data_IF_457190583882
#
_entry.id   IF_457190583882
#
_cell.length_a   1.000
_cell.length_b   1.000
_cell.length_c   1.000
_cell.angle_alpha   90.00
_cell.angle_beta   90.00
_cell.angle_gamma   90.00
#
_symmetry.space_group_name_H-M   'P 1'
#
loop_
_entity.id
_entity.type
_entity.pdbx_description
1 polymer ?
#
# COMPACT_ATOMS: atom_id res chain seq x y z
N UNK A 1 3.04 -12.31 43.47
CA UNK A 1 3.51 -11.95 42.72
C UNK A 1 4.69 -10.78 43.39
N UNK A 2 5.80 -10.57 43.05
CA UNK A 2 6.42 -9.69 43.53
C UNK A 2 6.23 -8.34 42.57
N UNK A 3 6.36 -7.16 43.49
CA UNK A 3 5.73 -5.94 42.73
C UNK A 3 6.51 -5.40 41.77
N UNK A 4 7.96 -5.87 41.36
CA UNK A 4 8.73 -5.66 40.36
C UNK A 4 8.15 -6.45 39.42
N UNK A 5 7.92 -7.97 39.62
CA UNK A 5 7.41 -8.78 38.21
C UNK A 5 5.65 -8.29 37.75
N UNK A 6 5.20 -7.43 38.67
CA UNK A 6 4.11 -6.76 38.58
C UNK A 6 4.20 -5.74 37.55
N UNK A 7 5.40 -4.87 37.25
CA UNK A 7 5.71 -3.61 36.95
C UNK A 7 6.23 -4.09 35.51
N UNK A 8 7.18 -5.62 35.40
CA UNK A 8 7.63 -6.08 34.23
C UNK A 8 6.79 -6.21 33.63
N UNK A 9 5.55 -7.08 33.91
CA UNK A 9 4.71 -7.54 33.38
C UNK A 9 3.54 -6.74 32.42
N UNK A 10 3.40 -5.77 33.02
CA UNK A 10 2.47 -4.45 32.69
C UNK A 10 3.26 -3.43 31.60
N UNK A 11 4.83 -3.67 31.49
CA UNK A 11 5.93 -3.04 30.47
C UNK A 11 5.84 -3.79 29.29
N UNK A 12 5.40 -5.20 29.49
CA UNK A 12 5.75 -6.01 28.62
C UNK A 12 7.42 -6.64 28.67
N UNK A 13 8.03 -6.26 29.92
CA UNK A 13 9.34 -6.59 29.86
C UNK A 13 9.61 -8.46 30.65
N UNK A 14 10.51 -9.11 29.74
CA UNK A 14 10.19 -10.50 29.97
C UNK A 14 11.80 -11.08 30.46
N UNK A 15 12.53 -10.11 30.67
CA UNK A 15 13.82 -9.98 31.72
C UNK A 15 14.31 -10.13 33.25
N UNK A 16 13.76 -11.40 33.29
CA UNK A 16 13.60 -11.36 35.10
C UNK A 16 15.39 -10.71 36.00
N UNK A 17 16.04 -10.70 35.00
CA UNK A 17 17.48 -9.79 35.44
C UNK A 17 17.05 -8.39 35.57
N UNK A 18 16.03 -7.65 35.15
CA UNK A 18 15.69 -6.63 35.77
C UNK A 18 15.16 -6.06 36.63
N UNK A 19 15.01 -5.62 37.56
CA UNK A 19 14.79 -4.78 39.15
C UNK A 19 14.44 -3.20 39.00
N UNK A 20 13.28 -3.40 39.13
CA UNK A 20 12.75 -1.88 39.02
C UNK A 20 13.56 -1.37 40.31
N UNK A 21 13.77 -0.07 40.79
CA UNK A 21 14.08 0.41 41.84
C UNK A 21 13.86 1.93 42.45
N UNK A 22 12.89 2.60 41.37
CA UNK A 22 12.16 3.58 41.51
C UNK A 22 11.13 3.79 41.22
N UNK A 23 9.95 4.47 41.35
CA UNK A 23 8.67 4.77 41.81
C UNK A 23 8.87 5.99 40.14
N UNK A 24 7.77 5.35 39.58
CA UNK A 24 8.01 5.99 38.07
C UNK A 24 7.66 7.92 38.33
N UNK A 25 8.63 8.36 37.72
CA UNK A 25 8.76 9.80 37.64
C UNK A 25 8.23 10.37 36.58
N UNK A 26 7.31 11.33 36.61
CA UNK A 26 6.67 11.75 35.39
C UNK A 26 7.37 13.35 35.12
N UNK A 27 8.13 13.85 33.87
CA UNK A 27 8.95 14.51 33.45
C UNK A 27 8.27 15.37 31.98
N UNK A 28 8.05 16.71 31.60
CA UNK A 28 8.22 17.61 30.62
C UNK A 28 9.27 17.52 30.36
N UNK A 29 9.68 17.06 28.70
CA UNK A 29 11.02 17.45 28.15
C UNK A 29 10.77 17.59 26.40
N UNK A 30 11.13 18.87 26.16
CA UNK A 30 10.56 19.74 24.84
C UNK A 30 9.29 19.40 24.38
N UNK A 31 8.53 19.69 25.39
CA UNK A 31 6.64 20.32 25.29
C UNK A 31 6.06 18.45 25.47
N UNK A 32 6.97 17.74 25.61
CA UNK A 32 6.26 16.20 25.30
C UNK A 32 6.14 15.96 26.91
N UNK A 33 5.40 14.88 27.25
CA UNK A 33 5.68 14.20 28.53
C UNK A 33 6.35 12.66 28.57
N UNK A 34 7.27 12.79 29.71
CA UNK A 34 7.63 11.20 29.76
C UNK A 34 7.48 10.42 31.15
N UNK A 35 7.30 9.01 31.11
CA UNK A 35 7.33 8.38 32.09
C UNK A 35 9.02 8.13 32.15
N UNK A 36 9.34 8.35 33.37
CA UNK A 36 11.19 8.29 33.41
C UNK A 36 11.02 6.60 34.53
N UNK A 37 11.39 5.35 34.15
CA UNK A 37 11.16 3.98 34.95
C UNK A 37 12.83 4.12 35.29
N UNK A 38 13.72 3.61 36.65
CA UNK A 38 14.89 3.27 36.62
C UNK A 38 14.58 1.60 37.59
N UNK A 39 15.93 1.37 36.37
CA UNK A 39 16.05 -0.12 36.94
C UNK A 39 17.11 -0.83 37.23
N UNK A 40 17.52 -1.75 37.65
CA UNK A 40 19.16 -2.54 37.93
C UNK A 40 19.01 -3.46 36.87
N UNK A 41 20.06 -3.45 35.84
CA UNK A 41 19.58 -5.15 34.98
C UNK A 41 21.32 -5.67 35.99
N UNK A 42 21.16 -6.58 36.46
CA UNK A 42 22.54 -7.82 37.02
C UNK A 42 22.16 -9.47 36.80
N UNK A 43 22.80 -9.78 37.01
CA UNK A 43 22.84 -11.24 37.03
C UNK A 43 24.17 -12.08 37.41
N UNK A 44 24.44 -13.10 37.67
CA UNK A 44 25.66 -13.97 37.65
C UNK A 44 25.70 -14.64 36.43
N UNK A 45 26.91 -14.03 35.53
CA UNK A 45 27.76 -14.34 34.06
C UNK A 45 27.69 -15.75 34.62
N UNK A 46 27.53 -16.90 33.34
CA UNK A 46 27.98 -18.01 33.27
C UNK A 46 29.53 -18.61 32.65
N UNK A 47 29.97 -17.36 31.58
CA UNK A 47 30.71 -17.22 31.24
C UNK A 47 31.42 -16.01 31.05
N UNK A 48 33.23 -15.86 30.41
CA UNK A 48 33.13 -14.60 30.17
C UNK A 48 33.28 -14.28 28.67
N UNK A 49 32.70 -13.18 27.82
CA UNK A 49 32.33 -13.26 26.49
C UNK A 49 33.79 -13.18 25.79
N UNK A 50 34.71 -12.78 26.53
CA UNK A 50 36.23 -12.31 25.94
C UNK A 50 36.79 -13.36 25.93
N UNK A 51 37.65 -14.40 27.03
CA UNK A 51 38.11 -15.43 27.23
C UNK A 51 37.43 -16.83 26.85
N UNK A 52 35.98 -16.94 27.19
CA UNK A 52 35.28 -18.14 27.48
C UNK A 52 35.42 -19.06 28.80
N UNK A 53 35.91 -18.34 29.76
CA UNK A 53 36.43 -19.16 31.30
C UNK A 53 34.87 -19.12 31.53
N UNK A 54 34.47 -20.34 32.27
CA UNK A 54 33.05 -20.65 32.85
C UNK A 54 33.18 -20.59 34.30
N UNK A 55 32.25 -19.46 34.89
CA UNK A 55 32.40 -18.74 35.83
C UNK A 55 32.10 -20.42 36.60
N UNK A 56 32.84 -20.84 37.40
CA UNK A 56 32.32 -22.23 38.43
C UNK A 56 32.45 -21.92 39.67
N UNK A 57 33.22 -20.87 40.09
CA UNK A 57 33.20 -20.40 41.42
C UNK A 57 32.51 -19.24 41.92
N UNK A 58 31.66 -18.34 41.57
CA UNK A 58 31.54 -16.83 41.51
C UNK A 58 32.96 -16.26 41.60
N UNK A 59 33.64 -16.74 41.51
CA UNK A 59 35.31 -15.71 42.12
C UNK A 59 35.86 -15.66 40.53
N UNK A 60 35.97 -16.04 39.83
CA UNK A 60 36.38 -16.12 38.40
C UNK A 60 35.84 -14.76 37.59
N UNK A 61 34.88 -14.56 37.99
CA UNK A 61 33.74 -13.05 36.92
C UNK A 61 33.17 -12.39 38.37
N UNK A 62 33.89 -11.22 38.95
CA UNK A 62 33.20 -10.57 40.36
C UNK A 62 32.01 -9.78 39.52
N UNK A 63 31.39 -8.79 40.31
CA UNK A 63 30.92 -7.85 39.97
C UNK A 63 31.69 -6.39 40.03
N UNK A 64 31.85 -5.70 39.11
CA UNK A 64 33.14 -4.59 39.17
C UNK A 64 31.78 -2.87 39.00
N UNK A 65 30.75 -2.68 39.84
CA UNK A 65 30.28 -1.29 39.26
C UNK A 65 29.18 -1.80 38.36
N UNK A 66 28.57 -0.52 37.73
CA UNK A 66 27.51 -0.32 37.21
C UNK A 66 27.80 1.04 35.91
N UNK A 67 27.57 0.32 35.21
CA UNK A 67 27.51 1.67 33.63
C UNK A 67 26.08 2.18 33.69
N UNK A 68 26.17 3.69 34.61
CA UNK A 68 24.87 4.10 35.04
C UNK A 68 23.79 4.39 33.95
N UNK A 69 22.63 5.45 33.77
CA UNK A 69 22.16 5.81 33.06
C UNK A 69 21.64 5.85 31.01
N UNK A 70 21.49 3.96 31.49
CA UNK A 70 21.55 3.77 29.81
C UNK A 70 20.29 3.66 29.68
N UNK A 71 19.71 4.96 29.19
CA UNK A 71 18.35 5.27 28.34
C UNK A 71 17.83 4.09 27.73
N UNK A 72 16.77 3.16 27.48
CA UNK A 72 15.90 2.36 26.66
C UNK A 72 14.68 2.68 26.73
N UNK A 73 14.58 3.12 24.89
CA UNK A 73 12.98 3.64 24.56
C UNK A 73 12.50 2.17 24.78
N UNK A 74 11.16 2.35 25.85
CA UNK A 74 10.12 1.47 25.07
C UNK A 74 8.55 2.01 24.89
N UNK A 75 7.19 0.99 24.63
CA UNK A 75 6.62 1.47 24.01
C UNK A 75 6.02 2.38 24.95
N UNK A 76 4.92 3.44 24.55
CA UNK A 76 3.88 4.49 25.14
C UNK A 76 3.43 3.75 26.31
N UNK A 77 3.27 4.41 27.71
CA UNK A 77 1.89 4.10 28.78
C UNK A 77 0.97 4.48 28.27
N UNK A 78 -0.19 4.65 28.36
CA UNK A 78 -1.05 5.66 28.43
C UNK A 78 -0.63 6.86 27.02
N UNK A 79 -0.92 8.00 27.14
CA UNK A 79 -0.15 9.14 26.15
C UNK A 79 0.96 9.70 26.54
N UNK A 80 2.22 9.07 27.67
CA UNK A 80 3.04 9.93 28.08
C UNK A 80 4.59 8.51 27.43
N UNK A 81 5.54 9.36 26.73
CA UNK A 81 6.30 8.77 26.16
C UNK A 81 7.20 8.32 26.96
N UNK A 82 7.53 6.70 27.07
CA UNK A 82 8.18 6.11 28.39
C UNK A 82 9.69 5.83 28.12
N UNK A 83 10.68 5.68 29.55
CA UNK A 83 11.86 5.69 29.15
C UNK A 83 12.54 4.40 30.55
N UNK A 84 13.35 3.29 29.87
CA UNK A 84 13.68 3.10 31.36
C UNK A 84 15.15 2.96 30.72
N UNK A 85 15.37 3.58 32.68
CA UNK A 85 16.83 3.98 32.61
C UNK A 85 17.34 2.65 33.72
N UNK A 86 18.80 1.91 32.49
CA UNK A 86 18.79 0.98 33.34
C UNK A 86 20.16 1.07 34.15
N UNK A 87 20.66 0.91 35.02
CA UNK A 87 21.54 0.96 35.74
C UNK A 87 22.39 -0.51 35.29
N UNK A 88 22.75 -0.94 34.70
CA UNK A 88 24.00 -1.94 33.95
C UNK A 88 24.77 -2.58 34.58
N UNK A 89 24.95 -3.71 35.65
CA UNK A 89 26.55 -4.47 36.01
C UNK A 89 27.27 -4.41 35.01
N UNK A 90 28.54 -4.10 35.19
CA UNK A 90 30.10 -4.03 35.20
C UNK A 90 30.14 -5.51 35.48
N UNK A 91 30.99 -5.99 34.80
CA UNK A 91 31.88 -7.78 35.98
C UNK A 91 33.18 -7.42 34.68
N UNK A 92 33.58 -8.06 35.93
CA UNK A 92 35.73 -7.84 36.08
C UNK A 92 35.96 -9.41 35.68
N UNK A 93 36.54 -9.94 34.60
CA UNK A 93 36.86 -11.33 34.54
C UNK A 93 38.55 -11.54 35.01
N UNK A 94 38.46 -12.17 36.02
CA UNK A 94 40.27 -12.54 36.53
C UNK A 94 40.89 -13.18 35.72
N UNK A 95 40.52 -13.57 35.10
CA UNK A 95 41.53 -14.27 33.84
C UNK A 95 42.10 -14.08 32.88
N UNK A 96 41.28 -12.76 32.33
CA UNK A 96 42.04 -12.46 31.40
C UNK A 96 41.68 -10.73 31.02
N UNK A 97 41.45 -10.63 32.70
CA UNK A 97 41.64 -9.04 33.08
C UNK A 97 40.84 -7.85 32.22
N UNK A 98 40.04 -8.82 31.27
CA UNK A 98 38.44 -8.11 30.86
C UNK A 98 37.53 -7.40 31.87
N UNK A 99 36.86 -6.61 31.16
CA UNK A 99 35.35 -6.20 31.76
C UNK A 99 34.62 -6.03 30.51
N UNK A 100 33.13 -6.66 31.14
CA UNK A 100 31.79 -6.49 29.97
C UNK A 100 30.83 -6.34 31.22
N UNK A 101 29.35 -5.89 30.55
CA UNK A 101 28.59 -5.29 30.76
C UNK A 101 27.30 -6.46 30.75
N UNK A 102 26.37 -6.35 31.59
CA UNK A 102 25.11 -6.89 32.11
C UNK A 102 24.38 -6.98 30.13
N UNK A 103 24.43 -7.59 29.94
CA UNK A 103 23.02 -7.71 28.57
C UNK A 103 21.87 -8.23 28.83
N UNK A 104 21.02 -7.91 28.22
CA UNK A 104 19.62 -7.81 27.85
C UNK A 104 18.86 -8.52 26.62
N UNK A 105 17.69 -9.19 26.35
CA UNK A 105 16.91 -9.37 25.16
C UNK A 105 16.37 -8.18 24.98
N UNK A 106 15.94 -7.64 25.99
CA UNK A 106 14.98 -6.34 25.56
C UNK A 106 15.15 -5.09 24.76
N UNK A 107 16.42 -5.52 24.65
CA UNK A 107 17.20 -4.05 23.54
C UNK A 107 18.69 -4.67 23.34
N UNK A 108 18.68 -4.67 21.54
CA UNK A 108 20.33 -5.64 21.13
C UNK A 108 21.09 -4.35 21.54
N UNK A 109 22.54 -4.60 21.52
CA UNK A 109 23.74 -4.65 21.82
C UNK A 109 24.14 -3.27 20.63
N UNK A 110 24.27 -1.89 22.20
CA UNK A 110 24.62 -0.60 21.42
C UNK A 110 23.37 0.11 20.18
N UNK A 111 21.93 -0.56 20.88
CA UNK A 111 20.87 0.34 20.46
C UNK A 111 20.24 0.68 22.06
N UNK A 112 19.34 1.68 21.86
CA UNK A 112 18.61 2.20 22.77
C UNK A 112 16.81 2.41 22.59
N UNK A 113 16.81 1.70 21.48
CA UNK A 113 15.52 1.03 21.34
C UNK A 113 14.90 0.05 21.53
N UNK A 114 14.24 -0.20 22.37
CA UNK A 114 13.13 -2.16 22.99
C UNK A 114 12.81 -2.51 21.84
N UNK A 115 12.55 -3.93 21.64
CA UNK A 115 12.57 -4.83 20.64
C UNK A 115 11.29 -4.99 20.44
N UNK A 116 10.19 -4.15 21.50
CA UNK A 116 8.75 -4.30 21.88
C UNK A 116 8.42 -2.68 21.07
N UNK A 117 9.28 -1.64 21.18
CA UNK A 117 9.32 0.00 20.48
C UNK A 117 9.81 -0.65 19.07
N UNK A 118 10.38 -1.51 18.25
CA UNK A 118 10.90 -1.77 17.04
C UNK A 118 9.73 -2.34 16.22
N UNK A 119 8.97 -3.06 17.53
CA UNK A 119 7.88 -3.76 16.64
C UNK A 119 6.82 -2.78 16.52
N UNK A 120 6.26 -1.98 17.26
CA UNK A 120 5.67 -1.01 17.42
C UNK A 120 6.02 -0.51 16.36
N UNK A 121 6.80 0.32 16.12
CA UNK A 121 7.14 1.00 14.88
C UNK A 121 7.01 0.29 13.35
N UNK A 122 6.95 -0.81 13.07
CA UNK A 122 6.92 -1.93 12.00
C UNK A 122 5.39 -2.15 12.42
N UNK A 123 4.43 -2.09 13.17
CA UNK A 123 3.22 -2.00 13.18
C UNK A 123 2.97 -1.02 12.32
N UNK A 124 3.18 0.71 12.68
CA UNK A 124 2.60 1.81 12.74
C UNK A 124 3.06 2.22 11.16
N UNK A 125 4.13 1.02 10.54
CA UNK A 125 4.55 1.49 9.00
C UNK A 125 3.09 0.80 8.40
N UNK A 126 2.15 0.25 9.17
CA UNK A 126 0.83 -0.88 7.94
C UNK A 126 0.11 0.08 7.93
N UNK A 127 0.20 1.09 8.63
CA UNK A 127 -0.99 2.04 8.82
C UNK A 127 -0.70 3.77 7.65
N UNK A 128 -1.60 4.24 6.99
CA UNK A 128 -1.70 5.08 6.40
C UNK A 128 -1.43 6.59 7.19
N UNK A 129 0.09 6.75 7.49
CA UNK A 129 0.50 7.88 8.38
C UNK A 129 1.93 8.02 7.41
N UNK A 130 2.62 9.20 7.63
CA UNK A 130 3.98 10.10 7.00
C UNK A 130 4.84 9.22 8.17
N UNK A 131 6.54 8.77 7.67
CA UNK A 131 7.20 8.24 8.48
C UNK A 131 7.86 9.49 9.71
N UNK A 132 7.28 10.76 9.37
CA UNK A 132 7.95 11.41 10.22
C UNK A 132 6.94 11.60 11.24
N UNK A 133 5.63 11.21 11.24
CA UNK A 133 4.47 11.54 12.01
C UNK A 133 4.88 10.16 13.27
N UNK A 134 5.24 8.73 12.24
CA UNK A 134 5.79 7.65 13.20
C UNK A 134 6.93 7.50 14.50
N UNK A 135 7.61 8.37 13.55
CA UNK A 135 8.91 8.93 14.36
C UNK A 135 8.59 9.95 15.62
N UNK A 136 7.72 10.74 14.99
CA UNK A 136 7.49 11.46 16.38
C UNK A 136 6.35 11.02 17.92
N UNK A 137 5.80 10.12 17.17
CA UNK A 137 5.30 9.54 18.09
C UNK A 137 5.44 8.72 18.79
N UNK A 138 6.68 7.76 18.10
CA UNK A 138 7.61 6.96 18.63
C UNK A 138 8.90 7.31 19.30
N UNK A 139 9.52 9.38 19.53
CA UNK A 139 10.41 9.80 20.42
C UNK A 139 11.32 8.88 19.55
N UNK A 140 11.71 8.67 18.00
CA UNK A 140 12.33 8.37 17.55
C UNK A 140 12.86 9.18 16.19
N UNK A 141 13.84 9.31 15.58
CA UNK A 141 14.61 10.11 14.56
C UNK A 141 14.20 9.50 13.55
N UNK A 142 13.67 10.62 12.25
CA UNK A 142 13.61 9.53 10.88
C UNK A 142 14.50 8.55 9.85
N UNK A 143 15.83 8.94 10.53
CA UNK A 143 16.64 7.67 10.66
C UNK A 143 16.47 5.95 11.10
N UNK A 144 15.84 6.45 12.02
CA UNK A 144 15.57 4.95 12.93
C UNK A 144 14.58 4.45 11.82
N UNK A 145 13.62 5.04 11.77
CA UNK A 145 12.17 4.55 10.65
C UNK A 145 12.93 3.98 8.91
N UNK A 146 13.76 5.17 8.53
CA UNK A 146 14.46 4.49 7.49
C UNK A 146 15.43 3.44 7.65
N UNK A 147 15.87 2.94 8.37
CA UNK A 147 16.00 1.73 8.78
C UNK A 147 15.77 0.51 8.94
N UNK A 148 14.35 1.00 9.51
CA UNK A 148 13.66 -0.46 9.61
C UNK A 148 13.07 -0.55 8.54
N UNK A 149 13.02 0.50 7.64
CA UNK A 149 12.07 -0.04 6.26
C UNK A 149 13.13 -0.74 5.47
N UNK A 150 14.51 0.06 5.59
CA UNK A 150 15.74 -0.60 4.58
C UNK A 150 15.87 -2.11 5.13
N UNK A 151 15.67 -2.42 6.65
CA UNK A 151 15.36 -4.01 6.39
C UNK A 151 14.32 -4.91 6.60
N UNK A 152 13.11 -4.28 5.92
CA UNK A 152 12.23 -4.39 5.53
C UNK A 152 12.64 -4.84 4.56
N UNK A 153 12.85 -3.87 3.31
CA UNK A 153 13.15 -3.93 1.69
C UNK A 153 14.23 -4.88 1.78
N UNK A 154 15.11 -4.75 2.24
CA UNK A 154 16.25 -6.48 2.11
C UNK A 154 15.78 -7.63 2.55
N UNK A 155 15.19 -7.73 3.44
CA UNK A 155 14.56 -9.31 3.74
C UNK A 155 13.02 -9.79 2.98
N UNK A 156 12.69 -8.49 2.28
CA UNK A 156 11.26 -8.65 1.28
C UNK A 156 11.60 -9.45 0.05
N UNK A 157 11.38 -10.69 -0.15
CA UNK A 157 11.43 -11.31 -1.44
C UNK A 157 10.22 -11.70 -1.80
N UNK A 158 9.65 -11.26 -2.52
CA UNK A 158 7.71 -11.82 -2.75
C UNK A 158 8.22 -13.19 -3.88
N UNK A 159 7.69 -14.30 -3.56
CA UNK A 159 7.81 -15.30 -4.14
C UNK A 159 5.95 -15.92 -4.38
N UNK A 160 6.39 -15.41 -5.60
CA UNK A 160 4.53 -16.45 -6.25
C UNK A 160 5.08 -17.27 -6.95
N UNK A 161 4.69 -19.03 -6.30
CA UNK A 161 4.91 -19.94 -6.88
C UNK A 161 4.23 -19.88 -8.42
N UNK A 162 2.67 -19.74 -8.47
CA UNK A 162 1.73 -19.58 -9.39
C UNK A 162 1.56 -18.15 -10.05
N UNK A 163 1.08 -17.84 -11.26
CA UNK A 163 0.48 -16.96 -11.58
C UNK A 163 -0.96 -16.77 -11.05
N UNK A 164 -1.79 -15.44 -11.27
CA UNK A 164 -3.13 -15.78 -10.99
C UNK A 164 -3.95 -16.14 -12.47
N UNK A 165 -4.64 -16.67 -12.69
CA UNK A 165 -5.52 -16.81 -13.58
C UNK A 165 -5.92 -15.58 -14.35
N UNK A 166 -6.64 -15.05 -13.64
CA UNK A 166 -6.99 -13.41 -14.92
C UNK A 166 -5.82 -12.46 -13.70
N UNK A 167 -6.11 -11.74 -14.91
CA UNK A 167 -4.79 -10.23 -14.53
C UNK A 167 -4.47 -9.55 -14.93
N UNK A 168 -4.94 -8.25 -14.14
CA UNK A 168 -4.64 -6.98 -14.51
C UNK A 168 -3.16 -5.95 -15.03
N UNK A 169 -3.24 -5.64 -16.01
CA UNK A 169 -1.68 -5.08 -15.76
C UNK A 169 -1.91 -3.82 -16.07
N UNK A 170 -1.24 -2.21 -15.54
CA UNK A 170 -1.63 -1.13 -15.23
C UNK A 170 -0.10 -0.50 -15.04
N UNK A 171 0.17 0.43 -14.88
CA UNK A 171 1.23 1.29 -14.61
C UNK A 171 1.03 2.83 -13.38
N UNK A 172 1.84 3.10 -12.59
CA UNK A 172 2.26 4.29 -12.27
C UNK A 172 2.92 5.06 -11.85
N UNK A 173 3.26 6.25 -11.75
CA UNK A 173 4.20 7.21 -11.40
C UNK A 173 5.29 6.36 -10.40
N UNK A 174 6.65 5.95 -10.46
CA UNK A 174 6.72 5.20 -9.14
C UNK A 174 8.30 6.58 -8.93
N UNK A 175 9.10 6.41 -8.36
CA UNK A 175 9.80 7.55 -7.79
C UNK A 175 10.85 7.82 -8.48
N UNK A 176 11.94 9.20 -8.24
CA UNK A 176 12.70 9.49 -9.33
C UNK A 176 14.10 8.59 -9.27
N UNK A 177 14.23 7.29 -8.89
CA UNK A 177 15.49 6.59 -8.79
C UNK A 177 15.00 5.45 -9.47
N UNK A 178 13.57 5.15 -9.62
CA UNK A 178 13.59 4.07 -10.97
C UNK A 178 13.85 4.54 -12.20
N UNK A 179 14.68 3.38 -12.98
CA UNK A 179 15.08 3.53 -14.34
C UNK A 179 14.14 4.46 -15.08
N UNK A 180 12.73 4.04 -15.21
CA UNK A 180 12.04 4.30 -16.08
C UNK A 180 11.13 5.52 -15.76
N UNK A 181 11.34 5.99 -14.20
CA UNK A 181 10.11 6.50 -13.36
C UNK A 181 8.77 6.53 -13.48
N UNK A 182 7.83 5.13 -14.30
CA UNK A 182 7.15 4.09 -14.02
C UNK A 182 7.04 2.96 -13.48
N UNK A 183 6.66 2.61 -12.75
CA UNK A 183 6.48 1.08 -12.28
C UNK A 183 5.28 0.06 -12.93
N UNK A 184 5.13 -1.05 -12.83
CA UNK A 184 4.57 -2.23 -13.59
C UNK A 184 3.80 -2.32 -12.49
N UNK A 185 2.32 -2.83 -12.37
CA UNK A 185 1.81 -3.19 -11.75
C UNK A 185 0.63 -4.16 -12.09
N UNK A 186 0.49 -5.46 -11.39
CA UNK A 186 -0.21 -6.91 -11.53
C UNK A 186 -1.37 -6.85 -10.26
N UNK A 187 -2.53 -7.05 -10.64
CA UNK A 187 -3.70 -7.03 -9.61
C UNK A 187 -4.31 -8.48 -10.42
N UNK A 188 -4.84 -9.65 -9.14
CA UNK A 188 -5.56 -10.32 -9.85
C UNK A 188 -6.83 -9.86 -9.44
N UNK A 189 -7.39 -10.61 -10.61
CA UNK A 189 -8.93 -9.75 -10.74
C UNK A 189 -9.80 -10.83 -10.39
N UNK A 190 -9.47 -12.05 -9.62
CA UNK A 190 -10.22 -13.42 -9.09
C UNK A 190 -10.13 -12.80 -7.90
N UNK A 191 -9.32 -12.42 -7.05
CA UNK A 191 -9.55 -11.89 -5.63
C UNK A 191 -9.21 -10.36 -5.02
N UNK A 192 -9.22 -9.65 -6.34
CA UNK A 192 -9.26 -8.32 -6.03
C UNK A 192 -7.38 -7.83 -5.50
N UNK A 193 -6.95 -8.81 -5.36
CA UNK A 193 -5.66 -8.06 -4.59
C UNK A 193 -4.87 -7.56 -5.52
N UNK A 194 -3.88 -6.87 -4.85
CA UNK A 194 -2.24 -6.04 -5.82
C UNK A 194 -1.90 -7.72 -5.51
N UNK A 195 -1.04 -8.40 -6.66
CA UNK A 195 0.08 -9.78 -7.22
C UNK A 195 1.36 -9.20 -6.74
N UNK A 196 1.60 -8.01 -7.78
CA UNK A 196 3.25 -7.70 -7.62
C UNK A 196 3.61 -6.30 -8.05
N UNK A 197 4.68 -5.93 -7.61
CA UNK A 197 5.06 -4.16 -8.51
C UNK A 197 6.43 -4.29 -9.01
N UNK A 198 6.69 -4.36 -10.28
CA UNK A 198 7.84 -4.70 -10.97
C UNK A 198 8.33 -2.57 -11.33
N UNK A 199 9.64 -2.68 -11.02
CA UNK A 199 10.21 -1.49 -10.84
C UNK A 199 10.53 -0.52 -12.39
N UNK A 200 9.99 -1.77 -13.22
CA UNK A 200 10.05 -1.21 -14.95
C UNK A 200 9.10 -1.71 -15.77
N UNK A 201 8.23 -0.98 -17.16
CA UNK A 201 7.42 -1.12 -17.19
C UNK A 201 7.74 -1.80 -18.85
N UNK A 202 9.13 -1.44 -19.27
CA UNK A 202 10.35 -2.31 -20.16
C UNK A 202 9.67 -3.68 -20.79
N UNK A 203 9.17 -3.77 -22.18
CA UNK A 203 8.87 -5.19 -22.71
C UNK A 203 10.15 -6.01 -22.21
N UNK A 204 11.25 -5.73 -21.88
CA UNK A 204 12.20 -6.41 -21.95
C UNK A 204 12.45 -7.03 -20.59
N UNK A 205 12.13 -6.07 -19.73
CA UNK A 205 12.66 -6.67 -18.34
C UNK A 205 11.08 -7.02 -18.09
N UNK A 206 10.09 -6.76 -18.31
CA UNK A 206 8.75 -7.70 -17.97
C UNK A 206 8.98 -9.18 -18.46
N UNK A 207 9.35 -9.00 -19.74
CA UNK A 207 9.44 -10.67 -20.45
C UNK A 207 10.63 -11.29 -19.47
N UNK A 208 11.76 -10.43 -18.72
CA UNK A 208 12.30 -11.24 -17.91
C UNK A 208 11.66 -11.63 -16.80
N UNK A 209 10.66 -11.00 -15.89
CA UNK A 209 9.69 -11.17 -15.02
C UNK A 209 8.75 -12.44 -15.47
N UNK A 210 8.12 -12.54 -16.17
CA UNK A 210 7.48 -13.56 -16.56
C UNK A 210 7.97 -14.70 -17.21
N UNK A 211 9.18 -15.31 -17.70
CA UNK A 211 9.80 -15.95 -18.05
C UNK A 211 10.72 -17.18 -16.49
N UNK A 212 10.51 -15.92 -15.31
CA UNK A 212 10.65 -16.61 -13.84
C UNK A 212 9.57 -17.66 -14.04
N UNK A 213 8.55 -17.42 -13.93
CA UNK A 213 7.69 -18.40 -14.96
C UNK A 213 7.71 -19.73 -15.14
N UNK A 214 7.42 -21.43 -15.28
CA UNK A 214 7.40 -21.97 -16.19
C UNK A 214 6.56 -21.89 -17.29
N UNK A 215 6.33 -22.42 -18.48
CA UNK A 215 5.83 -22.39 -19.55
C UNK A 215 4.83 -22.77 -18.95
N UNK A 216 4.32 -24.10 -18.34
CA UNK A 216 2.97 -24.37 -17.53
C UNK A 216 2.23 -23.78 -16.76
N UNK A 217 3.03 -22.63 -16.26
CA UNK A 217 2.24 -22.20 -15.03
C UNK A 217 1.44 -20.59 -16.26
N UNK A 218 2.40 -20.19 -16.99
CA UNK A 218 1.81 -19.09 -17.88
C UNK A 218 0.65 -19.63 -18.97
N UNK A 219 1.13 -21.16 -19.12
CA UNK A 219 -0.26 -21.50 -20.43
C UNK A 219 -1.38 -21.92 -19.30
N UNK A 220 -1.29 -21.83 -17.91
CA UNK A 220 -2.98 -21.35 -16.91
C UNK A 220 -3.23 -20.01 -16.98
N UNK A 221 -2.62 -19.21 -17.15
CA UNK A 221 -3.51 -17.87 -17.12
C UNK A 221 -4.46 -17.92 -18.37
N UNK A 222 -5.54 -17.52 -18.24
CA UNK A 222 -6.70 -17.57 -19.17
C UNK A 222 -7.48 -16.00 -19.72
N UNK A 223 -6.78 -15.18 -18.68
CA UNK A 223 -7.12 -13.64 -19.21
C UNK A 223 -6.40 -12.89 -18.69
N UNK A 224 -6.21 -11.37 -19.71
CA UNK A 224 -5.20 -10.60 -18.99
C UNK A 224 -6.00 -9.30 -19.42
N UNK A 225 -6.07 -8.33 -18.72
CA UNK A 225 -6.61 -6.96 -18.99
C UNK A 225 -5.54 -6.15 -19.42
N UNK A 226 -5.59 -4.94 -20.00
CA UNK A 226 -4.45 -4.41 -20.46
C UNK A 226 -4.51 -2.90 -20.87
N UNK A 227 -3.94 -1.79 -20.61
CA UNK A 227 -4.44 -0.23 -21.63
C UNK A 227 -4.52 -0.54 -22.89
N UNK A 228 -4.14 0.57 -23.66
CA UNK A 228 -3.70 0.27 -25.20
C UNK A 228 -2.27 0.24 -25.86
N UNK A 229 -1.30 0.10 -24.33
CA UNK A 229 0.02 0.18 -24.57
C UNK A 229 0.23 -1.18 -25.53
N UNK A 230 0.53 -0.86 -27.13
CA UNK A 230 1.37 -2.03 -27.66
C UNK A 230 1.97 -2.79 -27.49
N UNK A 231 3.17 -2.34 -26.35
CA UNK A 231 4.21 -3.19 -26.11
C UNK A 231 3.35 -4.10 -25.10
N UNK A 232 2.45 -4.11 -24.24
CA UNK A 232 1.76 -4.42 -23.52
C UNK A 232 0.92 -6.24 -24.61
N UNK A 233 0.42 -5.43 -25.63
CA UNK A 233 -0.19 -6.68 -26.25
C UNK A 233 0.34 -7.79 -26.81
N UNK A 234 1.24 -6.72 -27.19
CA UNK A 234 3.02 -7.85 -27.67
C UNK A 234 3.45 -9.09 -26.91
N UNK A 235 3.91 -8.49 -25.70
CA UNK A 235 4.21 -9.17 -24.69
C UNK A 235 3.12 -10.03 -24.29
N UNK A 236 1.76 -9.82 -23.61
CA UNK A 236 0.86 -10.82 -23.37
C UNK A 236 0.50 -11.92 -24.69
N UNK A 237 0.84 -11.49 -25.71
CA UNK A 237 0.67 -12.47 -27.13
C UNK A 237 1.65 -13.78 -27.02
N UNK A 238 3.07 -12.98 -26.59
CA UNK A 238 4.47 -13.87 -26.71
C UNK A 238 3.92 -14.63 -25.60
N UNK A 239 3.95 -14.04 -24.37
CA UNK A 239 4.56 -15.17 -23.31
C UNK A 239 3.23 -16.00 -22.75
N UNK A 240 1.75 -15.60 -22.95
CA UNK A 240 0.49 -16.30 -22.77
C UNK A 240 -0.34 -16.67 -23.64
N UNK A 241 -0.35 -17.82 -23.82
CA UNK A 241 -0.93 -18.41 -25.50
C UNK A 241 -2.26 -18.85 -25.38
N UNK A 242 -2.31 -19.04 -24.25
CA UNK A 242 -3.93 -19.17 -23.83
C UNK A 242 -4.98 -18.04 -23.30
N UNK A 243 -4.23 -17.21 -23.20
CA UNK A 243 -5.06 -15.70 -22.18
C UNK A 243 -5.97 -15.30 -23.46
N UNK A 244 -6.67 -14.77 -22.99
CA UNK A 244 -8.01 -13.80 -24.07
C UNK A 244 -7.42 -12.51 -23.25
N UNK A 245 -6.84 -12.04 -23.91
CA UNK A 245 -6.22 -10.40 -24.15
C UNK A 245 -7.37 -9.21 -24.10
N UNK A 246 -7.82 -8.42 -22.96
CA UNK A 246 -9.02 -7.54 -23.07
C UNK A 246 -8.46 -6.27 -22.87
N UNK A 247 -8.75 -5.02 -23.60
CA UNK A 247 -8.64 -3.67 -22.76
C UNK A 247 -9.28 -3.16 -21.55
N UNK A 248 -8.62 -2.80 -21.13
CA UNK A 248 -9.60 -2.12 -19.87
C UNK A 248 -10.59 -1.13 -20.20
N UNK A 249 -11.89 -1.44 -19.78
CA UNK A 249 -12.94 0.07 -19.91
C UNK A 249 -12.73 1.12 -19.76
N UNK A 250 -12.13 1.21 -18.37
CA UNK A 250 -11.49 2.82 -18.01
C UNK A 250 -11.01 2.86 -19.02
N UNK A 251 -10.17 2.40 -19.53
CA UNK A 251 -8.70 2.88 -20.98
C UNK A 251 -9.91 3.32 -22.07
N UNK A 252 -11.02 2.57 -22.35
CA UNK A 252 -11.59 3.03 -23.35
C UNK A 252 -12.68 4.33 -23.49
N UNK A 253 -13.22 4.13 -21.96
CA UNK A 253 -14.10 5.50 -21.50
C UNK A 253 -13.29 6.70 -21.69
N UNK A 254 -12.20 6.56 -21.21
CA UNK A 254 -11.12 8.11 -20.93
C UNK A 254 -10.94 8.52 -22.12
N UNK A 255 -10.76 7.71 -22.92
CA UNK A 255 -10.31 8.51 -24.33
C UNK A 255 -11.38 8.98 -25.26
N UNK A 256 -12.27 8.08 -25.26
CA UNK A 256 -13.70 8.70 -25.44
C UNK A 256 -14.12 10.28 -24.84
N UNK A 257 -14.42 10.32 -23.94
CA UNK A 257 -14.10 11.42 -22.44
C UNK A 257 -13.20 12.54 -22.62
N UNK A 258 -12.14 12.59 -22.97
CA UNK A 258 -11.00 13.38 -23.64
C UNK A 258 -10.46 14.04 -24.89
N UNK A 259 -11.63 13.07 -25.32
CA UNK A 259 -11.88 13.52 -26.94
C UNK A 259 -12.95 14.29 -27.07
N UNK A 260 -14.02 13.96 -25.92
CA UNK A 260 -15.39 15.21 -26.12
C UNK A 260 -14.85 16.52 -25.24
N UNK A 261 -14.32 16.26 -24.25
CA UNK A 261 -13.99 17.31 -23.25
C UNK A 261 -12.67 18.59 -24.17
N UNK A 262 -12.01 17.91 -25.03
CA UNK A 262 -10.88 18.73 -26.04
C UNK A 262 -11.66 19.30 -27.25
N UNK A 263 -13.10 18.50 -27.46
CA UNK A 263 -13.78 19.23 -28.62
C UNK A 263 -14.58 20.59 -27.38
N UNK A 264 -15.33 20.27 -26.47
CA UNK A 264 -15.52 21.24 -25.85
C UNK A 264 -14.53 22.40 -25.44
N UNK A 265 -13.08 22.42 -24.84
CA UNK A 265 -12.26 23.26 -24.34
C UNK A 265 -12.12 24.14 -25.67
N UNK A 266 -11.69 23.65 -27.40
CA UNK A 266 -11.16 24.12 -28.32
C UNK A 266 -12.66 25.62 -28.45
N UNK A 267 -13.15 25.63 -27.93
CA UNK A 267 -15.28 26.38 -27.51
C UNK A 267 -14.81 27.41 -26.76
N UNK A 268 -14.45 27.03 -25.86
CA UNK A 268 -14.01 27.88 -24.82
C UNK A 268 -12.95 28.85 -24.83
N UNK A 269 -12.86 29.75 -26.00
CA UNK A 269 -12.54 30.54 -26.17
C UNK A 269 -13.19 31.95 -25.73
N UNK A 270 -11.99 33.33 -24.85
CA UNK A 270 -12.33 34.53 -24.58
C UNK A 270 -13.83 35.02 -25.78
N UNK A 271 -13.39 34.96 -26.94
CA UNK A 271 -14.12 35.57 -27.68
C UNK A 271 -15.69 34.78 -28.01
N UNK A 272 -15.68 33.84 -27.45
CA UNK A 272 -17.06 33.01 -28.01
C UNK A 272 -17.92 33.29 -26.92
N UNK A 273 -19.21 34.01 -27.40
CA UNK A 273 -20.21 34.48 -26.41
C UNK A 273 -20.40 33.46 -25.22
N UNK A 274 -20.39 32.20 -25.46
CA UNK A 274 -20.73 30.93 -24.90
C UNK A 274 -19.63 30.81 -23.69
N UNK A 275 -18.53 31.53 -23.63
CA UNK A 275 -17.14 30.79 -22.85
C UNK A 275 -17.55 30.63 -21.77
N UNK A 276 -18.42 31.58 -20.80
CA UNK A 276 -18.50 31.01 -19.27
C UNK A 276 -19.68 30.30 -18.95
N UNK A 277 -20.59 29.66 -20.01
CA UNK A 277 -21.40 28.50 -19.98
C UNK A 277 -20.70 26.77 -20.74
N UNK A 278 -19.54 27.39 -21.28
CA UNK A 278 -19.11 26.21 -21.46
C UNK A 278 -17.81 25.29 -20.27
N UNK A 279 -17.20 26.80 -19.55
CA UNK A 279 -16.25 26.36 -18.80
C UNK A 279 -17.27 26.30 -17.62
N UNK A 280 -18.64 26.56 -17.29
CA UNK A 280 -18.90 26.39 -15.60
C UNK A 280 -20.32 24.71 -16.06
N UNK A 281 -20.40 24.96 -16.97
CA UNK A 281 -21.53 23.35 -17.23
C UNK A 281 -20.57 22.38 -17.98
N UNK A 282 -19.16 22.58 -17.74
CA UNK A 282 -18.64 21.23 -18.36
C UNK A 282 -18.79 19.99 -18.03
N UNK A 283 -19.14 19.55 -16.52
CA UNK A 283 -19.38 18.48 -16.17
C UNK A 283 -20.76 17.85 -16.83
N UNK A 284 -21.60 18.81 -17.10
CA UNK A 284 -23.01 18.21 -17.47
C UNK A 284 -23.11 17.68 -19.07
N UNK A 285 -21.96 18.40 -20.12
CA UNK A 285 -21.53 17.67 -21.24
C UNK A 285 -21.22 16.43 -21.02
N UNK A 286 -20.66 15.97 -20.39
CA UNK A 286 -19.69 15.09 -20.02
C UNK A 286 -20.23 13.66 -19.14
N UNK A 287 -21.44 14.10 -18.78
CA UNK A 287 -21.74 13.58 -17.92
C UNK A 287 -23.24 12.15 -19.16
N UNK A 288 -23.53 10.97 -18.69
CA UNK A 288 -24.61 10.50 -19.39
C UNK A 288 -25.24 11.20 -19.48
N UNK A 289 -25.83 10.97 -20.72
CA UNK A 289 -27.51 11.80 -20.84
C UNK A 289 -28.79 11.16 -20.06
N UNK A 290 -28.71 9.86 -19.85
CA UNK A 290 -29.62 9.30 -19.05
C UNK A 290 -29.43 10.35 -17.58
N UNK A 291 -28.18 10.30 -17.40
CA UNK A 291 -28.52 10.66 -15.60
C UNK A 291 -28.79 12.18 -15.09
N UNK A 292 -29.31 12.76 -16.99
CA UNK A 292 -29.01 14.69 -16.58
C UNK A 292 -30.40 15.02 -16.09
N UNK A 293 -30.70 15.71 -15.13
CA UNK A 293 -32.40 16.17 -14.49
C UNK A 293 -32.73 16.53 -15.36
N UNK A 294 -34.49 16.11 -15.52
CA UNK A 294 -35.18 17.27 -15.99
C UNK A 294 -35.66 18.38 -15.06
N UNK A 295 -35.65 18.29 -13.67
CA UNK A 295 -35.82 19.44 -12.94
C UNK A 295 -35.09 20.37 -13.20
N UNK A 296 -36.14 21.81 -13.14
CA UNK A 296 -35.51 23.27 -13.63
C UNK A 296 -35.64 24.04 -12.20
N UNK A 297 -33.86 24.80 -12.52
CA UNK A 297 -33.61 25.42 -11.42
C UNK A 297 -32.95 26.61 -12.00
N UNK A 298 -33.17 27.84 -11.21
CA UNK A 298 -32.20 28.91 -11.81
C UNK A 298 -30.56 28.85 -12.37
N UNK A 299 -30.65 29.15 -13.53
CA UNK A 299 -29.35 29.42 -13.72
C UNK A 299 -28.36 30.24 -14.31
N UNK A 300 -27.65 30.81 -13.84
CA UNK A 300 -26.71 32.09 -13.37
C UNK A 300 -26.30 33.01 -14.65
N UNK A 301 -25.85 32.18 -15.54
CA UNK A 301 -25.60 32.13 -17.18
C UNK A 301 -26.35 31.91 -17.60
N UNK A 302 -27.56 31.77 -17.83
CA UNK A 302 -29.01 31.80 -18.83
C UNK A 302 -30.02 32.67 -18.10
N UNK A 303 -29.88 33.27 -16.96
CA UNK A 303 -30.68 34.41 -16.55
C UNK A 303 -31.84 33.68 -16.11
N UNK A 304 -32.48 32.48 -16.57
CA UNK A 304 -33.23 31.82 -16.16
C UNK A 304 -33.51 30.61 -15.83
N UNK A 305 -34.41 30.16 -15.76
CA UNK A 305 -34.55 28.45 -15.29
C UNK A 305 -34.78 27.48 -15.93
N UNK A 306 -34.09 26.51 -16.19
CA UNK A 306 -33.10 25.33 -17.12
C UNK A 306 -32.71 24.13 -16.11
N UNK A 307 -33.62 23.17 -16.75
CA UNK A 307 -32.65 21.82 -16.45
C UNK A 307 -31.32 21.92 -17.11
N UNK A 308 -30.47 20.32 -16.31
CA UNK A 308 -29.67 20.26 -17.03
C UNK A 308 -30.07 19.74 -18.40
N UNK A 309 -30.40 18.84 -19.02
CA UNK A 309 -30.60 18.45 -20.21
C UNK A 309 -30.74 19.47 -21.09
N UNK A 310 -31.56 20.40 -20.91
CA UNK A 310 -31.99 21.93 -21.84
C UNK A 310 -30.49 22.62 -21.88
N UNK A 311 -30.15 22.50 -21.01
CA UNK A 311 -28.42 23.25 -20.21
C UNK A 311 -27.30 22.58 -21.71
N UNK A 312 -27.15 21.44 -21.82
CA UNK A 312 -26.68 20.79 -22.26
C UNK A 312 -27.12 20.48 -23.98
N UNK A 313 -28.29 20.40 -24.42
CA UNK A 313 -28.52 20.74 -26.15
C UNK A 313 -28.70 21.74 -26.21
N UNK A 314 -29.07 23.39 -25.12
CA UNK A 314 -28.34 23.85 -25.68
C UNK A 314 -26.80 24.37 -25.86
N UNK A 315 -25.52 24.00 -25.12
CA UNK A 315 -24.62 23.99 -25.65
C UNK A 315 -24.03 23.24 -26.88
N UNK A 316 -24.52 21.64 -27.30
CA UNK A 316 -24.33 20.92 -28.16
C UNK A 316 -24.73 21.64 -29.52
N UNK A 317 -25.86 22.43 -29.67
CA UNK A 317 -26.56 22.96 -30.37
C UNK A 317 -25.77 23.91 -31.33
N UNK A 318 -24.62 24.76 -30.25
CA UNK A 318 -24.25 26.05 -30.69
C UNK A 318 -23.03 25.65 -32.02
N UNK A 319 -22.28 24.12 -32.17
CA UNK A 319 -21.46 23.63 -32.73
C UNK A 319 -21.26 22.33 -33.22
N UNK A 320 -21.91 21.85 -34.91
CA UNK A 320 -22.37 21.02 -35.57
C UNK A 320 -20.97 19.79 -34.97
N UNK A 321 -19.59 20.11 -34.16
CA UNK A 321 -18.50 19.11 -34.61
C UNK A 321 -18.74 18.46 -32.86
N UNK A 322 -19.22 19.66 -32.07
CA UNK A 322 -19.39 19.39 -31.08
C UNK A 322 -20.56 18.15 -30.54
N UNK A 323 -21.47 18.56 -31.21
CA UNK A 323 -23.03 17.95 -31.31
C UNK A 323 -22.31 16.52 -31.56
N UNK A 324 -22.24 16.10 -32.67
CA UNK A 324 -21.56 14.89 -33.66
C UNK A 324 -20.57 14.14 -32.58
N UNK A 325 -19.39 15.21 -32.08
CA UNK A 325 -18.92 14.18 -30.73
C UNK A 325 -19.51 14.21 -29.64
N UNK A 326 -20.58 14.92 -29.35
CA UNK A 326 -21.02 14.49 -28.34
C UNK A 326 -21.78 13.04 -28.24
N UNK A 327 -23.06 12.84 -29.17
CA UNK A 327 -23.80 11.94 -29.72
C UNK A 327 -22.58 10.63 -29.74
N UNK A 328 -21.68 10.70 -30.26
CA UNK A 328 -20.63 9.73 -31.11
C UNK A 328 -20.23 8.91 -28.96
N UNK A 329 -19.71 10.37 -28.20
CA UNK A 329 -19.73 9.51 -26.89
C UNK A 329 -20.66 9.24 -26.02
N UNK A 330 -21.87 9.76 -26.08
CA UNK A 330 -22.70 8.87 -25.52
C UNK A 330 -23.06 7.53 -26.07
N UNK A 331 -23.23 7.37 -26.98
CA UNK A 331 -23.56 6.15 -27.94
C UNK A 331 -22.39 4.87 -27.73
N UNK A 332 -21.22 5.37 -27.27
CA UNK A 332 -20.19 4.99 -26.88
C UNK A 332 -19.87 4.16 -25.34
N UNK A 333 -20.55 5.31 -24.37
CA UNK A 333 -21.04 5.18 -22.80
C UNK A 333 -21.92 3.97 -22.84
N UNK A 334 -22.88 4.61 -23.74
CA UNK A 334 -24.20 3.70 -23.50
C UNK A 334 -24.09 1.91 -24.03
N UNK A 335 -23.09 1.85 -25.22
CA UNK A 335 -23.15 0.49 -25.30
C UNK A 335 -22.31 -0.15 -23.80
N UNK A 336 -20.96 0.66 -23.37
CA UNK A 336 -20.30 -0.45 -22.65
C UNK A 336 -21.51 -0.47 -21.57
N UNK A 337 -22.23 0.29 -20.69
CA UNK A 337 -22.80 0.12 -19.93
C UNK A 337 -24.12 -1.13 -20.28
N UNK A 338 -24.80 -0.66 -21.47
CA UNK A 338 -25.76 -1.94 -21.93
C UNK A 338 -24.99 -3.41 -21.90
N UNK A 339 -23.92 -2.94 -22.13
CA UNK A 339 -22.81 -4.50 -22.56
C UNK A 339 -23.51 -5.08 -24.15
N UNK A 340 -23.42 -3.73 -24.60
CA UNK A 340 -23.65 -4.29 -26.18
C UNK A 340 -22.62 -4.15 -27.14
N UNK A 341 -21.59 -5.19 -27.83
CA UNK A 341 -21.03 -4.97 -28.13
C UNK A 341 -20.87 -4.28 -29.68
N UNK A 342 -22.27 -4.87 -30.23
CA UNK A 342 -22.26 -4.80 -31.61
C UNK A 342 -22.72 -3.33 -31.54
N UNK A 343 -23.49 -2.60 -30.61
CA UNK A 343 -23.99 -0.99 -30.83
C UNK A 343 -22.21 -0.21 -30.74
N UNK A 344 -21.74 -0.68 -29.91
CA UNK A 344 -20.23 -0.08 -30.00
C UNK A 344 -19.38 -0.18 -31.03
N UNK A 345 -19.09 -1.36 -31.58
CA UNK A 345 -19.01 -1.88 -33.24
C UNK A 345 -19.05 -0.80 -34.15
N UNK A 346 -20.57 -0.77 -34.51
CA UNK A 346 -21.41 -0.15 -35.28
C UNK A 346 -20.88 1.37 -34.78
N UNK A 347 -20.65 1.99 -34.01
CA UNK A 347 -20.68 3.40 -33.67
C UNK A 347 -19.16 3.79 -34.13
N UNK A 348 -18.25 2.50 -33.43
CA UNK A 348 -16.64 2.63 -34.03
C UNK A 348 -16.55 3.17 -35.17
N UNK A 349 -17.06 2.18 -36.06
CA UNK A 349 -17.02 2.21 -37.76
C UNK A 349 -17.79 2.94 -38.46
N UNK A 350 -18.63 4.00 -37.57
CA UNK A 350 -19.62 5.25 -39.00
C UNK A 350 -18.59 6.16 -38.79
N UNK A 351 -18.67 6.66 -40.27
CA UNK A 351 -17.90 7.34 -40.62
C UNK A 351 -18.10 8.75 -40.67
N UNK A 352 -18.43 9.74 -39.27
CA UNK A 352 -19.42 11.16 -39.53
C UNK A 352 -18.46 12.18 -39.84
N UNK A 353 -18.45 12.73 -41.02
CA UNK A 353 -17.20 13.77 -41.18
C UNK A 353 -17.49 14.62 -40.28
N UNK A 354 -18.43 14.74 -39.42
CA UNK A 354 -18.52 16.04 -38.31
C UNK A 354 -17.91 15.86 -37.14
N UNK A 355 -17.50 14.49 -36.72
CA UNK A 355 -16.73 13.99 -35.68
C UNK A 355 -15.03 15.22 -35.37
N UNK A 356 -14.71 15.92 -34.45
CA UNK A 356 -13.97 15.86 -33.75
C UNK A 356 -12.72 15.14 -34.64
N UNK A 357 -11.34 15.80 -34.70
CA UNK A 357 -9.73 15.10 -35.05
C UNK A 357 -9.61 14.09 -33.80
N UNK A 358 -10.06 14.98 -32.43
CA UNK A 358 -9.75 13.90 -31.65
C UNK A 358 -10.69 12.39 -31.46
N UNK A 359 -11.58 12.41 -31.55
CA UNK A 359 -12.63 11.46 -31.67
C UNK A 359 -12.69 10.73 -32.83
N UNK A 360 -11.85 11.31 -33.82
CA UNK A 360 -11.40 10.62 -35.22
C UNK A 360 -10.42 9.59 -34.60
N UNK A 361 -9.27 9.98 -33.99
CA UNK A 361 -8.43 9.47 -33.17
C UNK A 361 -8.68 8.54 -32.30
N UNK A 362 -9.59 8.55 -31.79
CA UNK A 362 -10.08 7.71 -30.27
C UNK A 362 -10.42 6.68 -31.17
N UNK A 363 -11.72 6.72 -32.48
CA UNK A 363 -12.42 5.80 -32.89
C UNK A 363 -11.27 4.60 -33.82
N UNK A 364 -10.16 5.42 -34.15
CA UNK A 364 -9.26 5.00 -34.99
C UNK A 364 -8.35 3.78 -34.04
N UNK A 365 -8.09 4.41 -32.95
CA UNK A 365 -7.37 3.24 -31.98
C UNK A 365 -8.31 1.96 -31.67
N UNK A 366 -9.71 2.51 -31.62
CA UNK A 366 -11.02 1.30 -31.20
C UNK A 366 -10.97 0.19 -32.18
N UNK A 367 -10.56 0.71 -33.57
CA UNK A 367 -10.78 0.08 -34.68
C UNK A 367 -9.53 -0.84 -34.74
N UNK A 368 -8.93 -0.43 -34.73
CA UNK A 368 -6.71 -1.10 -34.48
C UNK A 368 -7.23 -2.15 -33.41
N UNK A 369 -7.71 -2.19 -32.18
CA UNK A 369 -7.96 -3.17 -31.31
C UNK A 369 -9.09 -3.66 -30.94
N UNK A 370 -10.39 -3.29 -32.31
CA UNK A 370 -11.33 -4.26 -31.85
C UNK A 370 -11.56 -5.13 -31.18
N UNK A 371 -10.83 -6.48 -31.47
CA UNK A 371 -10.67 -7.48 -31.31
C UNK A 371 -11.04 -7.87 -29.17
N UNK A 372 -9.58 -6.94 -28.79
CA UNK A 372 -9.55 -6.82 -27.63
C UNK A 372 -10.53 -5.74 -26.78
N UNK A 373 -11.42 -5.27 -27.02
CA UNK A 373 -12.52 -4.27 -26.77
C UNK A 373 -13.07 -5.02 -26.95
N UNK A 374 -13.85 -6.08 -27.83
CA UNK A 374 -14.21 -6.95 -27.62
C UNK A 374 -14.59 -8.68 -26.49
N UNK A 375 -12.96 -8.75 -26.18
CA UNK A 375 -12.69 -9.48 -25.04
C UNK A 375 -13.48 -8.59 -23.72
N UNK A 376 -13.71 -7.31 -23.17
CA UNK A 376 -13.78 -6.44 -22.65
C UNK A 376 -15.36 -6.49 -22.20
N UNK A 377 -15.89 -7.06 -22.92
CA UNK A 377 -17.31 -7.30 -22.96
C UNK A 377 -17.72 -8.64 -23.05
N UNK A 378 -16.86 -9.75 -23.18
CA UNK A 378 -17.46 -10.97 -22.73
C UNK A 378 -16.71 -11.16 -20.75
N UNK A 379 -15.81 -10.77 -20.46
CA UNK A 379 -15.20 -10.61 -18.98
C UNK A 379 -15.79 -9.61 -18.50
N UNK A 380 -16.41 -10.25 -17.22
CA UNK A 380 -16.96 -8.78 -15.98
C UNK A 380 -16.10 -8.55 -15.50
N UNK A 381 -14.96 -7.76 -15.41
CA UNK A 381 -13.94 -7.79 -14.73
C UNK A 381 -14.33 -5.93 -14.43
N UNK A 382 -14.29 -6.31 -12.75
CA UNK A 382 -14.26 -5.06 -12.52
C UNK A 382 -12.90 -4.40 -11.82
N UNK A 383 -13.10 -3.20 -12.51
CA UNK A 383 -11.87 -2.52 -12.89
C UNK A 383 -11.78 -1.16 -11.69
N UNK A 384 -12.70 -0.95 -10.66
CA UNK A 384 -12.43 -0.92 -9.10
C UNK A 384 -11.37 -1.22 -8.41
N UNK A 385 -10.86 -2.54 -9.19
CA UNK A 385 -9.91 -3.24 -7.91
C UNK A 385 -8.35 -2.39 -8.29
N UNK A 386 -8.06 -2.28 -9.21
CA UNK A 386 -6.90 -1.56 -10.08
C UNK A 386 -7.35 -0.05 -9.46
N UNK A 387 -8.22 0.73 -10.07
CA UNK A 387 -8.75 1.90 -9.32
C UNK A 387 -8.16 2.57 -8.07
N UNK A 388 -8.95 1.40 -7.44
CA UNK A 388 -8.84 1.47 -5.95
C UNK A 388 -7.32 1.32 -5.52
N UNK A 389 -6.64 0.49 -6.02
CA UNK A 389 -5.10 0.25 -5.62
C UNK A 389 -4.23 1.19 -6.12
N UNK A 390 -4.09 2.21 -7.11
CA UNK A 390 -3.56 2.91 -7.69
C UNK A 390 -4.06 4.47 -6.71
N UNK A 391 -5.34 4.46 -6.33
CA UNK A 391 -5.29 5.66 -5.73
C UNK A 391 -5.37 5.74 -4.25
N UNK A 392 -4.83 4.07 -3.72
CA UNK A 392 -4.07 3.90 -2.36
C UNK A 392 -2.79 4.33 -2.75
N UNK A 393 -2.26 4.00 -3.89
CA UNK A 393 -0.54 4.21 -4.10
C UNK A 393 -0.48 5.77 -4.29
N UNK A 394 -1.14 6.77 -4.85
CA UNK A 394 -1.36 8.00 -4.48
C UNK A 394 -1.49 8.20 -3.10
N UNK A 395 -2.16 8.20 -2.24
CA UNK A 395 -2.37 8.73 -1.35
C UNK A 395 -1.21 8.61 -0.32
N UNK A 396 -0.67 6.82 -0.29
CA UNK A 396 0.52 6.98 0.23
C UNK A 396 1.74 8.04 -0.10
N UNK A 397 1.79 7.83 -1.17
CA UNK A 397 2.65 9.21 -1.73
C UNK A 397 2.38 10.43 -1.63
N UNK A 398 1.38 10.24 -0.73
CA UNK A 398 1.07 12.10 -0.51
C UNK A 398 1.11 12.52 0.92
N UNK A 399 0.46 11.13 1.60
CA UNK A 399 0.75 11.44 2.85
C UNK A 399 2.28 11.20 3.16
N UNK A 400 3.07 10.98 2.74
CA UNK A 400 4.64 10.98 2.57
C UNK A 400 5.42 12.08 2.12
N UNK A 401 4.67 12.92 1.30
CA UNK A 401 4.98 14.00 1.03
C UNK A 401 6.19 13.80 -0.34
N UNK A 402 5.68 12.56 -0.82
CA UNK A 402 6.77 12.10 -1.87
C UNK A 402 7.67 10.36 -0.97
N UNK A 403 8.00 9.94 -1.75
CA UNK A 403 9.62 9.00 -1.38
C UNK A 403 10.46 9.27 -2.52
N UNK A 404 11.56 8.78 -1.93
CA UNK A 404 13.42 9.45 -2.41
C UNK A 404 13.29 8.02 -2.89
N UNK A 405 13.13 6.92 -2.00
CA UNK A 405 13.63 5.57 -2.73
C UNK A 405 12.60 4.55 -2.76
N UNK A 406 13.15 3.79 -3.75
CA UNK A 406 11.73 3.10 -4.76
C UNK A 406 11.34 2.33 -3.53
N UNK A 407 12.70 1.05 -2.88
CA UNK A 407 12.08 0.07 -2.21
C UNK A 407 11.47 0.44 -1.11
N UNK A 408 11.55 1.48 -0.19
CA UNK A 408 10.82 2.42 0.97
C UNK A 408 9.24 2.26 0.22
N UNK A 409 9.47 2.76 -1.12
CA UNK A 409 7.81 2.88 -0.99
C UNK A 409 7.48 1.57 -1.52
N UNK A 410 6.95 0.64 -2.33
CA UNK A 410 7.26 -0.74 -2.96
C UNK A 410 6.79 -0.98 -1.05
N UNK A 411 8.14 -1.29 -0.40
CA UNK A 411 7.97 -2.19 1.43
C UNK A 411 6.42 -1.31 1.14
N UNK A 412 6.05 0.10 1.63
CA UNK A 412 5.21 0.96 2.38
C UNK A 412 3.75 0.17 1.45
N UNK A 413 3.15 -0.09 0.01
CA UNK A 413 2.61 -0.15 -0.34
C UNK A 413 1.94 -2.04 0.45
N UNK A 414 3.22 -2.78 0.00
CA UNK A 414 2.97 -4.10 0.50
C UNK A 414 2.64 -4.02 1.96
N UNK A 415 3.29 -3.53 3.04
CA UNK A 415 2.69 -3.15 4.15
C UNK A 415 1.15 -3.18 4.33
N UNK A 416 1.19 -1.72 3.57
CA UNK A 416 -0.20 -1.19 3.84
C UNK A 416 -1.59 -1.86 3.22
N UNK A 417 -1.12 -2.82 2.50
CA UNK A 417 -1.76 -4.03 1.79
C UNK A 417 -1.70 -5.23 2.65
N UNK A 418 -1.14 -5.20 3.28
CA UNK A 418 -0.79 -6.27 3.81
C UNK A 418 -0.46 -7.74 3.55
N UNK A 419 0.44 -7.79 2.34
CA UNK A 419 1.14 -8.54 1.81
C UNK A 419 2.18 -8.79 2.44
N UNK A 420 3.28 -8.11 2.78
CA UNK A 420 4.15 -8.38 3.90
C UNK A 420 3.95 -7.70 5.51
N UNK A 421 4.08 -8.64 6.24
CA UNK A 421 3.78 -8.54 7.33
C UNK A 421 5.10 -7.52 8.13
N UNK A 422 5.03 -6.96 9.04
CA UNK A 422 6.18 -5.88 10.09
C UNK A 422 6.81 -6.67 10.54
N UNK A 423 6.43 -8.20 11.11
CA UNK A 423 7.09 -8.77 12.04
C UNK A 423 8.20 -9.87 11.79
N UNK A 424 7.95 -9.57 9.85
CA UNK A 424 9.17 -10.46 9.14
C UNK A 424 10.69 -10.05 10.16
N UNK A 425 11.10 -10.57 11.13
CA UNK A 425 12.56 -11.37 11.38
C UNK A 425 12.79 -11.22 13.16
N UNK A 426 12.72 -12.27 13.70
CA UNK A 426 13.51 -12.75 14.97
C UNK A 426 12.87 -14.38 14.84
N UNK A 427 13.54 -15.21 14.45
CA UNK A 427 12.87 -16.58 15.01
C UNK A 427 12.27 -16.99 16.57
N UNK A 428 12.69 -15.81 17.01
CA UNK A 428 12.36 -15.90 18.52
C UNK A 428 10.56 -15.01 18.72
N UNK A 429 9.95 -14.59 17.50
CA UNK A 429 8.76 -13.89 18.29
C UNK A 429 7.48 -15.16 17.35
N UNK A 430 8.25 -16.06 16.13
CA UNK A 430 7.46 -16.77 15.43
C UNK A 430 6.85 -18.10 16.31
N UNK A 431 7.53 -18.23 16.87
CA UNK A 431 7.50 -19.26 18.25
C UNK A 431 6.15 -18.83 19.58
N UNK A 432 6.71 -17.67 19.71
CA UNK A 432 5.37 -17.23 20.43
C UNK A 432 4.25 -17.08 19.98
N UNK A 433 4.26 -16.25 19.14
CA UNK A 433 2.79 -15.86 18.66
C UNK A 433 2.27 -17.21 17.81
N UNK A 434 2.71 -18.06 17.49
CA UNK A 434 2.20 -19.69 16.60
C UNK A 434 2.16 -20.28 17.87
N UNK A 435 2.89 -20.54 19.06
CA UNK A 435 1.89 -20.65 20.71
C UNK A 435 0.73 -20.01 20.92
N UNK A 436 0.75 -18.99 20.79
CA UNK A 436 -0.45 -17.98 21.40
C UNK A 436 -1.64 -18.47 20.15
N UNK A 437 -1.42 -18.18 19.12
CA UNK A 437 -2.59 -18.50 18.20
C UNK A 437 -2.97 -20.08 17.88
N UNK A 438 -2.39 -21.16 18.27
CA UNK A 438 -2.47 -22.53 18.36
C UNK A 438 -3.26 -22.61 20.08
N UNK A 439 -2.48 -21.72 21.11
CA UNK A 439 -3.37 -21.85 22.11
C UNK A 439 -4.99 -21.43 22.19
N UNK A 440 -5.23 -19.92 21.28
CA UNK A 440 -6.45 -19.81 21.27
C UNK A 440 -7.01 -20.55 20.25
N UNK A 441 -6.92 -21.28 19.38
CA UNK A 441 -7.09 -22.39 18.98
C UNK A 441 -7.98 -23.55 19.41
N UNK A 442 -6.96 -23.61 20.49
CA UNK A 442 -7.27 -25.24 21.29
C UNK A 442 -8.12 -24.52 22.22
N UNK A 443 -8.23 -23.31 23.20
CA UNK A 443 -9.30 -23.01 23.54
C UNK A 443 -10.53 -22.45 22.98
N UNK A 444 -10.57 -21.95 21.29
CA UNK A 444 -12.25 -22.19 20.80
C UNK A 444 -12.86 -23.49 20.70
N UNK A 445 -11.48 -24.12 20.48
CA UNK A 445 -12.48 -25.69 20.22
C UNK A 445 -12.82 -27.08 21.25
N UNK A 446 -12.13 -26.35 22.80
CA UNK A 446 -12.47 -26.70 23.74
C UNK A 446 -13.76 -26.14 24.65
N UNK A 447 -13.95 -24.74 23.78
CA UNK A 447 -15.18 -24.38 24.28
C UNK A 447 -16.67 -24.87 23.65
N UNK A 448 -16.10 -24.93 21.96
CA UNK A 448 -17.06 -25.65 21.34
C UNK A 448 -17.57 -27.11 21.99
N UNK A 449 -16.58 -27.67 22.57
CA UNK A 449 -16.51 -29.02 22.85
C UNK A 449 -17.44 -29.29 24.20
N UNK A 450 -17.06 -28.20 24.82
CA UNK A 450 -18.09 -28.27 26.49
C UNK A 450 -19.27 -27.37 26.04
N UNK A 451 -19.93 -26.31 25.21
CA UNK A 451 -20.91 -25.96 24.10
C UNK A 451 -21.67 -27.33 23.63
N UNK A 452 -21.28 -28.18 23.27
CA UNK A 452 -21.86 -29.34 22.16
C UNK A 452 -22.28 -30.32 23.15
N UNK A 453 -21.42 -30.35 24.45
CA UNK A 453 -21.54 -31.64 25.83
C UNK A 453 -22.75 -31.36 26.20
N UNK A 454 -23.23 -29.73 26.85
CA UNK A 454 -24.82 -29.32 27.70
C UNK A 454 -25.57 -29.15 26.43
N UNK A 455 -25.84 -29.73 25.76
CA UNK A 455 -26.85 -29.60 24.83
C UNK A 455 -27.56 -31.00 24.24
N UNK A 456 -26.84 -32.32 24.71
CA UNK A 456 -27.61 -33.36 24.77
C UNK A 456 -27.89 -33.94 26.28
N UNK A 457 -28.33 -33.30 27.23
CA UNK A 457 -29.25 -33.75 28.22
C UNK A 457 -30.46 -33.40 28.23
#
# INVERSE_FOLDING_TARGET
MSTNNYILNLLNIKDENIHIITKCKEKIIKGNNYKIIEGILTYTPKYCPCCGVVNQSTNDIIKWGFRKNCVVKIPKQGNCLTRLVLHKQRFFCKHCNNTFIAETNLVDRNKNISNNTNLQIRLELMEKQSEKDIAKRMDVSVSVIDRILNEISSNTVLRHPTLPKSMNWDEFKATKDTKGKMAFIITDNDNGNLFDINDSRKSRDLEKYFRRYSKNERDKVKHISIDFYSGYIYLAKKLFKNADISIDRFHVVIQAYNALNSTRVSLCKKNNPNYNKFKNYWKLIVKNEKDLSEEKHYSKYFHKDMSQKEIVQYLINNDLTLKATYECYQGLINSLKEKDFNKFKAITFNQNKNLSPKMKQALRLYKENIKYIENSFKYDINNGIIEGTNNLIKCIKRIAFGYRKYDHFISRIFLIKGIIKGWFSSSLIINSFIKFIVHQHYLTKNLLFLFIVEFND
#
